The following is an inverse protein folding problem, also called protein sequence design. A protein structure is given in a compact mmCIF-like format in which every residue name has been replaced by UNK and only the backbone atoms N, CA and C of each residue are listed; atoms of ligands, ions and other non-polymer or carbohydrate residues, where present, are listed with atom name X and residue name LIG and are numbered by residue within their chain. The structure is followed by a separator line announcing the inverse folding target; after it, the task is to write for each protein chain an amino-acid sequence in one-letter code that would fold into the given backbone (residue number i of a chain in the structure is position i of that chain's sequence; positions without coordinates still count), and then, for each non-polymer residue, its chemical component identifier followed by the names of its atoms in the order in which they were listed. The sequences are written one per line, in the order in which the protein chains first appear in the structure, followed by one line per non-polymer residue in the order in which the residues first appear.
data_IF_344603362345
#
_entry.id   IF_344603362345
#
_cell.length_a   1.000
_cell.length_b   1.000
_cell.length_c   1.000
_cell.angle_alpha   90.00
_cell.angle_beta   90.00
_cell.angle_gamma   90.00
#
_symmetry.space_group_name_H-M   'P 1'
#
loop_
_entity.id
_entity.type
_entity.pdbx_description
1 polymer ?
#
# COMPACT_ATOMS: atom_id res chain seq x y z
N UNK A 1 -1.34 -37.00 0.01
CA UNK A 1 -0.98 -35.73 1.04
C UNK A 1 -1.17 -36.06 2.61
N UNK A 2 -0.52 -35.72 3.55
CA UNK A 2 -0.52 -35.61 4.71
C UNK A 2 -1.84 -34.70 5.27
N UNK A 3 -2.75 -35.49 5.56
CA UNK A 3 -4.53 -34.99 5.93
C UNK A 3 -4.32 -33.87 7.44
N UNK A 4 -3.48 -34.47 7.91
CA UNK A 4 -2.98 -33.62 9.09
C UNK A 4 -2.17 -32.08 8.98
N UNK A 5 -1.51 -32.12 7.59
CA UNK A 5 -1.25 -30.84 6.83
C UNK A 5 -2.05 -30.15 5.97
N UNK A 6 -3.20 -31.07 5.00
CA UNK A 6 -4.10 -30.40 4.10
C UNK A 6 -4.90 -31.35 3.96
N UNK A 7 -6.62 -30.87 4.41
CA UNK A 7 -7.34 -32.02 4.09
C UNK A 7 -8.42 -31.15 3.72
N UNK A 8 -8.25 -31.28 1.86
CA UNK A 8 -9.51 -31.14 0.81
C UNK A 8 -9.44 -31.80 -0.04
N UNK A 9 -10.75 -32.03 -0.60
CA UNK A 9 -10.91 -32.49 -2.51
C UNK A 9 -10.36 -31.74 -3.15
N UNK A 10 -10.05 -31.78 -4.58
CA UNK A 10 -9.67 -31.08 -5.42
C UNK A 10 -9.88 -31.63 -6.63
N UNK A 11 -10.04 -31.19 -7.81
CA UNK A 11 -10.25 -31.29 -9.28
C UNK A 11 -9.66 -30.24 -9.77
N UNK A 12 -8.80 -30.97 -10.95
CA UNK A 12 -8.01 -29.89 -11.85
C UNK A 12 -8.85 -29.16 -13.01
N UNK A 13 -8.47 -28.17 -13.39
CA UNK A 13 -9.02 -27.45 -14.37
C UNK A 13 -9.90 -28.21 -15.73
N UNK A 14 -9.50 -28.54 -16.05
CA UNK A 14 -10.13 -29.89 -17.20
C UNK A 14 -11.25 -30.50 -16.93
N UNK A 15 -11.09 -30.64 -15.43
CA UNK A 15 -12.13 -31.22 -15.05
C UNK A 15 -13.69 -30.73 -14.54
N UNK A 16 -13.32 -29.24 -14.60
CA UNK A 16 -14.22 -28.30 -14.01
C UNK A 16 -14.90 -27.17 -15.66
N UNK A 17 -16.43 -26.98 -15.52
CA UNK A 17 -16.74 -26.54 -16.76
C UNK A 17 -17.64 -25.54 -16.30
N UNK A 18 -17.43 -24.15 -16.99
CA UNK A 18 -18.51 -23.00 -16.53
C UNK A 18 -19.60 -22.88 -18.04
N UNK A 19 -20.27 -23.20 -17.52
CA UNK A 19 -21.82 -23.03 -18.20
C UNK A 19 -22.58 -21.58 -18.50
N UNK A 20 -22.25 -20.82 -17.53
CA UNK A 20 -22.72 -19.28 -17.67
C UNK A 20 -22.00 -18.41 -18.40
N UNK A 21 -22.44 -18.37 -19.60
CA UNK A 21 -21.69 -17.51 -20.61
C UNK A 21 -20.95 -15.97 -20.37
N UNK A 22 -21.37 -15.34 -19.15
CA UNK A 22 -20.99 -14.35 -18.18
C UNK A 22 -19.84 -14.58 -17.70
N UNK A 23 -19.33 -15.71 -16.92
CA UNK A 23 -18.71 -16.01 -16.48
C UNK A 23 -16.96 -15.50 -16.58
N UNK A 24 -16.55 -15.97 -17.84
CA UNK A 24 -14.99 -15.62 -18.62
C UNK A 24 -15.39 -13.82 -18.09
N UNK A 25 -16.04 -13.14 -18.83
CA UNK A 25 -16.23 -11.99 -18.70
C UNK A 25 -16.51 -11.42 -17.01
N UNK A 26 -17.01 -12.04 -16.20
CA UNK A 26 -16.94 -11.77 -14.95
C UNK A 26 -15.33 -11.46 -14.26
N UNK A 27 -14.40 -12.60 -14.64
CA UNK A 27 -13.32 -13.20 -14.38
C UNK A 27 -11.88 -12.10 -15.02
N UNK A 28 -12.58 -11.51 -16.34
CA UNK A 28 -11.88 -10.52 -17.20
C UNK A 28 -11.93 -9.32 -16.35
N UNK A 29 -12.98 -8.63 -15.63
CA UNK A 29 -13.26 -7.61 -15.16
C UNK A 29 -12.82 -7.58 -13.93
N UNK A 30 -12.83 -8.61 -13.12
CA UNK A 30 -12.39 -8.79 -11.87
C UNK A 30 -10.70 -8.77 -11.77
N UNK A 31 -10.03 -9.15 -12.86
CA UNK A 31 -8.94 -9.23 -12.91
C UNK A 31 -8.07 -8.15 -13.20
N UNK A 32 -8.66 -7.29 -13.87
CA UNK A 32 -8.88 -6.08 -14.24
C UNK A 32 -8.74 -4.93 -13.22
N UNK A 33 -9.58 -5.32 -12.10
CA UNK A 33 -9.77 -4.65 -10.74
C UNK A 33 -8.61 -5.08 -10.15
N UNK A 34 -8.06 -6.41 -9.80
CA UNK A 34 -6.92 -6.78 -9.33
C UNK A 34 -5.45 -6.23 -9.80
N UNK A 35 -5.76 -6.37 -11.13
CA UNK A 35 -4.21 -5.57 -11.51
C UNK A 35 -4.25 -4.25 -11.36
N UNK A 36 -4.81 -3.15 -11.16
CA UNK A 36 -5.24 -2.06 -11.00
C UNK A 36 -4.90 -1.82 -9.57
N UNK A 37 -5.76 -2.59 -8.20
CA UNK A 37 -5.19 -2.90 -6.85
C UNK A 37 -3.94 -3.19 -6.95
N UNK A 38 -3.36 -4.08 -7.58
CA UNK A 38 -2.08 -4.59 -7.02
C UNK A 38 -0.66 -3.46 -7.86
N UNK A 39 -1.36 -2.28 -8.40
CA UNK A 39 -0.45 -1.06 -9.17
C UNK A 39 0.18 -1.91 -10.68
N UNK A 40 -0.83 -2.91 -11.16
CA UNK A 40 -0.34 -3.17 -12.52
C UNK A 40 -1.36 -2.11 -13.88
N UNK A 41 -1.98 -1.65 -13.13
CA UNK A 41 -3.40 -0.57 -13.86
C UNK A 41 -3.29 -0.91 -15.60
N UNK A 42 -2.15 -0.63 -16.49
CA UNK A 42 -1.61 -0.43 -17.58
C UNK A 42 -0.95 -1.69 -18.19
N UNK A 43 -1.38 -3.03 -17.22
CA UNK A 43 -0.63 -4.41 -17.74
C UNK A 43 -1.99 -5.31 -17.86
N UNK A 44 -2.47 -6.06 -19.01
CA UNK A 44 -2.75 -6.93 -19.76
C UNK A 44 -2.91 -8.50 -18.83
N UNK A 45 -3.17 -8.05 -17.30
CA UNK A 45 -2.73 -9.78 -16.70
C UNK A 45 -3.97 -10.19 -16.96
N UNK A 46 -3.69 -11.80 -16.84
CA UNK A 46 -4.15 -12.57 -16.66
C UNK A 46 -4.68 -13.58 -15.64
N UNK A 47 -5.78 -14.29 -15.45
CA UNK A 47 -6.36 -15.06 -14.62
C UNK A 47 -6.54 -16.33 -14.93
N UNK A 48 -5.98 -17.70 -14.57
CA UNK A 48 -6.04 -18.89 -15.12
C UNK A 48 -6.27 -19.56 -14.42
N UNK A 49 -7.34 -20.27 -14.30
CA UNK A 49 -7.76 -21.52 -13.10
C UNK A 49 -7.20 -22.61 -13.15
N UNK A 50 -6.81 -22.81 -11.74
CA UNK A 50 -5.97 -23.79 -11.37
C UNK A 50 -6.51 -24.68 -10.67
N UNK A 51 -7.34 -25.09 -9.64
CA UNK A 51 -7.93 -25.97 -9.19
C UNK A 51 -9.06 -25.33 -8.62
N UNK A 52 -10.15 -26.57 -8.49
CA UNK A 52 -11.31 -26.27 -7.95
C UNK A 52 -11.00 -26.76 -6.61
N UNK A 53 -11.54 -26.70 -5.40
CA UNK A 53 -11.58 -27.26 -4.03
C UNK A 53 -12.59 -27.39 -3.76
N UNK A 54 -12.65 -28.69 -2.49
CA UNK A 54 -14.04 -28.73 -1.81
C UNK A 54 -13.52 -29.41 -0.73
N UNK A 55 -14.04 -28.56 0.53
CA UNK A 55 -13.43 -28.56 2.02
C UNK A 55 -15.15 -29.24 2.71
N UNK A 56 -15.04 -29.96 3.23
CA UNK A 56 -15.90 -30.74 3.92
C UNK A 56 -15.67 -30.27 5.34
N UNK A 57 -16.34 -31.24 6.18
CA UNK A 57 -16.24 -31.07 8.04
C UNK A 57 -14.32 -31.21 7.96
N UNK A 58 -13.58 -30.79 9.14
CA UNK A 58 -12.43 -30.73 9.54
C UNK A 58 -11.40 -30.32 8.23
N UNK A 59 -11.79 -30.00 6.93
CA UNK A 59 -11.27 -29.80 5.77
C UNK A 59 -10.12 -28.46 5.99
N UNK A 60 -8.68 -28.18 5.82
CA UNK A 60 -7.94 -27.36 6.33
C UNK A 60 -6.87 -27.41 5.99
N UNK A 61 -5.78 -26.49 5.65
CA UNK A 61 -4.68 -26.23 5.67
C UNK A 61 -3.56 -25.48 6.73
N UNK A 62 -2.66 -25.98 6.87
CA UNK A 62 -1.74 -25.32 7.86
C UNK A 62 -1.12 -23.87 7.24
N UNK A 63 -0.56 -23.31 8.11
CA UNK A 63 0.17 -22.41 7.69
C UNK A 63 1.42 -22.77 6.35
N UNK A 64 1.26 -21.90 5.12
CA UNK A 64 2.31 -22.49 4.19
C UNK A 64 2.27 -21.13 3.07
N UNK A 65 3.58 -21.40 2.74
CA UNK A 65 3.81 -20.08 1.54
C UNK A 65 3.40 -21.35 0.23
N UNK A 66 2.78 -20.41 -0.68
CA UNK A 66 2.32 -21.49 -2.37
C UNK A 66 3.69 -21.36 -2.90
N UNK A 67 4.07 -21.92 -3.32
CA UNK A 67 5.27 -21.86 -4.62
C UNK A 67 4.21 -21.40 -5.72
N UNK A 68 5.28 -20.69 -6.72
CA UNK A 68 4.41 -20.15 -7.39
C UNK A 68 4.31 -21.63 -8.49
N UNK A 69 2.86 -21.29 -9.27
CA UNK A 69 2.14 -22.30 -10.35
C UNK A 69 2.02 -22.24 -11.76
N UNK A 70 2.36 -20.94 -11.88
CA UNK A 70 2.21 -20.35 -13.34
C UNK A 70 3.65 -19.62 -13.91
N UNK A 71 3.92 -19.39 -14.72
CA UNK A 71 5.21 -18.50 -15.48
C UNK A 71 4.74 -17.21 -15.20
N UNK A 72 4.96 -16.32 -14.33
CA UNK A 72 4.90 -14.93 -14.24
C UNK A 72 3.20 -14.59 -12.66
N UNK A 73 3.45 -15.55 -12.35
CA UNK A 73 2.18 -15.44 -11.55
C UNK A 73 2.53 -14.52 -10.04
N UNK A 74 1.94 -13.39 -10.22
CA UNK A 74 1.95 -12.42 -9.04
C UNK A 74 1.10 -12.75 -7.92
N UNK A 75 -0.43 -13.10 -7.75
CA UNK A 75 -1.10 -13.15 -6.89
C UNK A 75 -2.25 -14.11 -6.90
N UNK A 76 -2.65 -15.00 -5.78
CA UNK A 76 -3.93 -16.10 -5.86
C UNK A 76 -4.86 -15.41 -5.65
N UNK A 77 -5.95 -15.46 -6.60
CA UNK A 77 -7.34 -15.66 -6.39
C UNK A 77 -8.29 -16.41 -6.17
N UNK A 78 -8.73 -16.25 -4.86
CA UNK A 78 -9.68 -17.68 -4.57
C UNK A 78 -11.00 -16.76 -4.39
N UNK A 79 -12.11 -17.41 -5.22
CA UNK A 79 -13.31 -17.46 -5.26
C UNK A 79 -13.96 -18.47 -4.63
N UNK A 80 -14.75 -17.90 -3.46
CA UNK A 80 -15.66 -19.27 -2.53
C UNK A 80 -17.23 -19.17 -3.57
N UNK A 81 -17.52 -20.25 -4.27
CA UNK A 81 -18.78 -20.09 -5.16
C UNK A 81 -19.81 -20.20 -3.40
N UNK A 82 -21.24 -20.05 -4.06
CA UNK A 82 -22.30 -20.19 -3.07
C UNK A 82 -22.38 -21.41 -2.24
N UNK A 83 -22.15 -21.62 -0.65
CA UNK A 83 -21.82 -22.87 -0.09
C UNK A 83 -22.07 -22.69 1.45
N UNK A 84 -22.83 -23.66 1.43
CA UNK A 84 -23.11 -23.81 3.20
C UNK A 84 -22.62 -24.12 3.94
N UNK A 85 -21.50 -23.30 4.86
CA UNK A 85 -20.50 -23.86 6.11
C UNK A 85 -20.37 -23.15 6.95
N UNK A 86 -19.42 -23.50 8.06
CA UNK A 86 -19.23 -23.04 9.11
C UNK A 86 -17.59 -23.29 8.97
N UNK A 87 -17.39 -22.57 10.27
CA UNK A 87 -15.56 -22.23 10.13
C UNK A 87 -15.14 -22.13 8.90
N UNK A 88 -13.44 -22.44 8.56
CA UNK A 88 -13.18 -22.62 6.82
C UNK A 88 -12.52 -20.52 6.44
N UNK A 89 -11.59 -19.98 7.56
CA UNK A 89 -11.52 -18.39 7.81
C UNK A 89 -10.16 -18.78 6.84
N UNK A 90 -10.18 -17.76 5.55
CA UNK A 90 -8.62 -17.71 5.25
C UNK A 90 -7.84 -16.56 5.90
N UNK A 91 -6.54 -17.21 6.36
CA UNK A 91 -6.08 -16.50 7.05
C UNK A 91 -4.33 -16.26 6.32
N UNK A 92 -4.11 -14.49 6.62
CA UNK A 92 -2.69 -14.28 5.64
C UNK A 92 -2.18 -13.84 7.05
N UNK A 93 -1.11 -14.65 7.05
CA UNK A 93 0.40 -13.81 7.95
C UNK A 93 0.73 -13.34 6.94
N UNK A 94 1.86 -12.49 7.96
CA UNK A 94 3.27 -11.37 7.30
C UNK A 94 4.25 -11.50 8.63
N UNK A 95 5.24 -12.10 8.36
CA UNK A 95 6.03 -12.34 9.71
C UNK A 95 5.87 -12.88 10.67
N UNK A 96 5.03 -13.94 10.18
CA UNK A 96 4.43 -14.82 11.15
C UNK A 96 3.32 -14.49 12.19
N UNK A 97 3.06 -12.75 11.98
CA UNK A 97 1.64 -12.10 12.73
C UNK A 97 0.49 -12.84 11.65
N UNK A 98 -0.57 -12.63 12.57
CA UNK A 98 -1.72 -12.50 11.63
C UNK A 98 -2.16 -11.01 10.90
N UNK A 99 -2.00 -10.57 9.64
CA UNK A 99 -2.68 -9.31 9.04
C UNK A 99 -3.66 -9.56 8.17
N UNK A 100 -4.79 -10.23 8.33
CA UNK A 100 -6.03 -10.49 7.62
C UNK A 100 -6.34 -11.65 7.91
N UNK A 101 -7.91 -12.01 7.96
CA UNK A 101 -8.96 -13.03 8.27
C UNK A 101 -9.90 -12.66 7.30
N UNK A 102 -10.22 -13.61 6.32
CA UNK A 102 -11.75 -13.40 5.46
C UNK A 102 -12.56 -14.45 6.11
N UNK A 103 -13.99 -14.07 6.23
CA UNK A 103 -15.42 -15.36 6.37
C UNK A 103 -15.69 -15.60 5.22
N UNK A 104 -15.82 -14.87 4.33
CA UNK A 104 -16.28 -15.51 3.38
C UNK A 104 -17.66 -15.26 3.44
N UNK A 105 -18.47 -13.88 3.67
CA UNK A 105 -19.61 -13.86 4.07
C UNK A 105 -20.37 -14.41 4.86
N UNK A 106 -19.70 -14.89 5.84
CA UNK A 106 -20.42 -16.15 7.06
C UNK A 106 -21.17 -15.12 8.10
N UNK A 107 -20.53 -14.12 8.45
CA UNK A 107 -20.70 -13.58 9.42
C UNK A 107 -22.20 -12.09 8.98
N UNK A 108 -22.00 -12.17 7.28
CA UNK A 108 -22.93 -11.11 6.77
C UNK A 108 -24.40 -12.56 6.62
N UNK A 109 -24.30 -13.76 6.32
CA UNK A 109 -25.28 -14.46 5.97
C UNK A 109 -25.50 -14.90 4.74
N UNK A 110 -24.24 -14.50 4.02
CA UNK A 110 -24.28 -14.13 2.41
C UNK A 110 -23.58 -15.68 2.53
N UNK A 111 -22.69 -16.23 2.53
CA UNK A 111 -22.32 -17.14 2.45
C UNK A 111 -22.96 -18.75 1.16
N UNK A 112 -24.19 -18.70 2.19
CA UNK A 112 -24.64 -19.81 0.70
C UNK A 112 -25.62 -19.33 -0.16
N UNK A 113 -25.13 -17.94 -0.48
CA UNK A 113 -26.25 -17.38 -2.06
C UNK A 113 -25.39 -16.82 -2.53
N UNK A 114 -24.28 -16.16 -2.29
CA UNK A 114 -23.45 -15.13 -3.30
C UNK A 114 -21.80 -15.71 -3.05
N UNK A 115 -21.39 -15.34 -4.49
CA UNK A 115 -20.29 -15.73 -4.05
C UNK A 115 -18.67 -14.35 -3.55
N UNK A 116 -18.11 -15.05 -3.27
CA UNK A 116 -17.11 -13.92 -2.23
C UNK A 116 -15.42 -14.36 -3.11
N UNK A 117 -15.06 -13.54 -2.72
CA UNK A 117 -13.47 -13.82 -3.56
C UNK A 117 -12.23 -12.78 -2.27
N UNK A 118 -11.66 -13.62 -1.97
CA UNK A 118 -9.73 -13.09 -1.56
C UNK A 118 -9.09 -13.05 -2.49
N UNK A 119 -8.08 -11.47 -2.71
CA UNK A 119 -6.86 -12.33 -3.22
C UNK A 119 -5.98 -11.97 -1.80
N UNK A 120 -4.55 -12.61 -2.54
CA UNK A 120 -3.20 -12.33 -1.48
C UNK A 120 -2.14 -12.55 -2.92
N UNK A 121 -1.08 -11.73 -2.57
CA UNK A 121 0.19 -11.96 -3.07
C UNK A 121 0.72 -13.65 -3.51
N UNK A 122 1.22 -13.86 -4.34
CA UNK A 122 1.58 -15.58 -4.75
C UNK A 122 2.96 -16.14 -3.19
N UNK A 123 3.92 -15.27 -2.49
CA UNK A 123 4.24 -15.21 -1.98
C UNK A 123 3.65 -15.00 -0.31
N UNK A 124 2.78 -15.29 -0.18
CA UNK A 124 1.79 -14.55 1.17
C UNK A 124 2.01 -16.15 1.88
N UNK A 125 2.61 -15.98 3.06
CA UNK A 125 1.68 -17.06 3.95
C UNK A 125 0.54 -16.91 4.36
N UNK A 126 0.37 -18.00 4.23
CA UNK A 126 -1.36 -18.14 4.42
C UNK A 126 -1.99 -19.74 5.00
N UNK A 127 -3.64 -19.54 5.95
CA UNK A 127 -3.86 -20.49 6.33
C UNK A 127 -5.51 -20.56 6.19
N UNK A 128 -5.72 -22.24 5.93
CA UNK A 128 -7.56 -22.09 6.18
C UNK A 128 -7.68 -22.42 7.59
N UNK A 129 -8.44 -22.58 8.17
CA UNK A 129 -8.77 -22.42 9.39
C UNK A 129 -10.06 -23.85 9.28
N UNK A 130 -10.30 -24.49 10.19
CA UNK A 130 -10.99 -25.86 10.16
C UNK A 130 -12.51 -25.62 9.25
N UNK A 131 -13.20 -26.22 8.78
CA UNK A 131 -14.58 -26.01 8.14
C UNK A 131 -14.93 -27.14 9.41
N UNK A 132 -16.12 -26.18 10.14
CA UNK A 132 -16.23 -26.84 11.20
C UNK A 132 -17.52 -27.53 11.28
N UNK A 133 -18.46 -27.10 9.81
CA UNK A 133 -19.90 -27.75 9.25
C UNK A 133 -20.05 -27.59 8.13
N UNK A 134 -20.64 -28.46 7.26
CA UNK A 134 -21.49 -28.08 5.60
C UNK A 134 -19.81 -28.28 4.66
N UNK A 135 -20.41 -27.71 3.36
CA UNK A 135 -19.08 -27.78 2.37
C UNK A 135 -18.56 -25.98 1.91
N UNK A 136 -17.42 -26.68 1.46
CA UNK A 136 -16.76 -25.03 1.19
C UNK A 136 -16.15 -25.30 0.03
N UNK A 137 -16.88 -24.52 -0.99
CA UNK A 137 -16.58 -24.78 -2.36
C UNK A 137 -15.98 -23.51 -2.83
N UNK A 138 -14.52 -23.77 -3.42
CA UNK A 138 -13.47 -22.38 -4.12
C UNK A 138 -12.89 -22.88 -5.27
N UNK A 139 -13.13 -21.90 -6.47
CA UNK A 139 -12.21 -21.77 -7.13
C UNK A 139 -10.97 -21.04 -6.75
N UNK A 140 -9.96 -21.76 -7.03
CA UNK A 140 -8.25 -21.09 -7.26
C UNK A 140 -8.01 -20.63 -8.51
N UNK A 141 -7.49 -19.50 -8.58
CA UNK A 141 -7.18 -18.57 -9.69
C UNK A 141 -5.31 -18.48 -9.58
N UNK A 142 -4.78 -18.22 -10.84
CA UNK A 142 -3.03 -17.86 -10.49
C UNK A 142 -3.95 -16.42 -11.43
N UNK A 143 -2.94 -15.54 -11.18
CA UNK A 143 -3.19 -14.01 -11.33
C UNK A 143 -1.73 -13.67 -12.17
N UNK A 144 -1.40 -13.81 -13.18
CA UNK A 144 -0.18 -13.45 -14.15
C UNK A 144 -0.01 -12.49 -14.58
N UNK A 145 1.31 -12.42 -14.88
CA UNK A 145 1.60 -10.58 -15.62
C UNK A 145 1.55 -11.34 -17.21
N UNK A 146 1.68 -10.73 -18.24
CA UNK A 146 2.30 -11.12 -19.76
C UNK A 146 3.61 -11.78 -19.30
N UNK A 147 4.25 -13.20 -19.86
CA UNK A 147 5.78 -14.01 -20.11
C UNK A 147 6.70 -12.55 -20.51
N UNK A 148 6.33 -12.07 -21.62
CA UNK A 148 7.35 -10.67 -21.90
C UNK A 148 7.41 -9.40 -21.25
N UNK A 149 6.55 -9.29 -19.68
CA UNK A 149 6.52 -8.17 -18.81
C UNK A 149 6.65 -8.96 -17.41
N UNK A 150 7.34 -10.07 -17.37
CA UNK A 150 7.73 -10.80 -16.04
C UNK A 150 8.83 -10.30 -15.30
N UNK A 151 9.46 -9.19 -15.78
CA UNK A 151 10.90 -8.17 -15.58
C UNK A 151 9.83 -7.64 -14.75
N UNK A 152 8.74 -6.91 -14.60
CA UNK A 152 7.95 -6.08 -13.61
C UNK A 152 7.04 -6.50 -12.24
N UNK A 153 7.56 -7.91 -12.59
CA UNK A 153 7.01 -8.72 -10.92
C UNK A 153 7.74 -7.84 -10.14
N UNK A 154 6.85 -7.30 -8.77
CA UNK A 154 7.42 -6.40 -7.66
C UNK A 154 8.10 -7.59 -6.82
N UNK A 155 9.07 -7.65 -6.49
CA UNK A 155 9.56 -8.66 -5.15
C UNK A 155 8.81 -7.84 -4.09
N UNK A 156 8.07 -9.15 -3.90
CA UNK A 156 6.88 -9.39 -2.60
C UNK A 156 7.92 -9.87 -1.01
N UNK A 157 8.75 -10.32 -1.17
CA UNK A 157 9.68 -10.81 0.03
C UNK A 157 10.05 -9.38 0.64
N UNK A 158 10.79 -8.50 0.13
CA UNK A 158 10.98 -7.24 0.44
C UNK A 158 9.42 -6.52 0.66
N UNK A 159 10.00 -5.78 1.68
CA UNK A 159 8.72 -4.76 2.33
C UNK A 159 8.75 -3.49 1.17
N UNK A 160 7.60 -3.32 0.40
CA UNK A 160 7.71 -2.18 -0.23
C UNK A 160 8.15 -1.17 0.55
N UNK A 161 7.68 -1.24 2.06
CA UNK A 161 8.22 -0.09 2.94
C UNK A 161 9.40 -0.21 2.87
N UNK A 162 10.22 -1.60 2.75
CA UNK A 162 11.63 -1.12 3.42
C UNK A 162 12.78 -0.61 1.70
N UNK A 163 12.24 -1.29 0.74
CA UNK A 163 12.29 -0.70 -0.65
C UNK A 163 12.05 0.87 -0.50
N UNK A 164 11.24 0.97 -0.05
CA UNK A 164 10.82 2.42 0.09
C UNK A 164 11.86 3.00 1.25
N UNK A 165 11.58 3.31 2.30
CA UNK A 165 12.84 3.20 3.15
C UNK A 165 14.14 3.44 3.03
N UNK A 166 14.83 2.17 1.85
CA UNK A 166 16.03 2.25 1.28
C UNK A 166 15.78 3.47 0.24
N UNK A 167 15.20 3.48 -0.72
CA UNK A 167 14.91 4.71 -1.41
C UNK A 167 15.06 5.95 -0.91
N UNK A 168 14.31 6.40 0.12
CA UNK A 168 14.41 7.59 0.55
C UNK A 168 15.16 7.88 1.40
N UNK A 169 16.55 7.11 2.02
CA UNK A 169 17.35 7.13 2.73
C UNK A 169 18.47 7.34 1.94
N UNK A 170 18.86 7.12 0.52
CA UNK A 170 19.57 7.86 -0.39
C UNK A 170 19.30 9.40 -1.24
N UNK A 171 17.87 8.98 -0.49
CA UNK A 171 17.66 10.85 -1.15
C UNK A 171 18.51 11.77 -0.57
N UNK A 172 19.18 12.39 -1.24
CA UNK A 172 20.45 13.89 -1.25
C UNK A 172 19.74 15.03 -0.42
N UNK A 173 20.02 15.24 0.47
CA UNK A 173 19.07 16.50 1.68
C UNK A 173 18.82 17.68 0.77
N UNK A 174 20.13 17.64 0.11
CA UNK A 174 20.34 19.41 -0.56
C UNK A 174 19.19 19.76 -1.64
N UNK A 175 18.55 19.36 -2.63
CA UNK A 175 17.22 19.56 -3.22
C UNK A 175 16.10 19.09 -3.98
N UNK A 176 15.36 17.71 -3.57
CA UNK A 176 14.70 16.98 -3.97
C UNK A 176 13.65 16.85 -2.82
N UNK A 177 12.30 17.80 -2.94
CA UNK A 177 11.31 17.61 -2.25
C UNK A 177 10.08 15.99 -2.96
N UNK A 178 10.07 15.26 -2.32
CA UNK A 178 9.01 13.95 -2.90
C UNK A 178 7.72 14.41 -2.73
N UNK A 179 6.96 14.99 -3.81
CA UNK A 179 5.31 15.00 -3.75
C UNK A 179 4.64 13.76 -4.12
N UNK A 180 4.02 13.03 -3.36
CA UNK A 180 3.03 12.02 -4.05
C UNK A 180 1.58 12.76 -4.34
N UNK A 181 1.32 13.20 -5.81
CA UNK A 181 0.39 13.78 -6.14
C UNK A 181 -0.51 12.60 -6.00
N UNK A 182 -2.11 12.97 -5.43
CA UNK A 182 -3.16 12.43 -5.07
C UNK A 182 -3.84 12.55 -6.62
N UNK A 183 -4.94 11.58 -7.14
CA UNK A 183 -5.47 11.28 -8.08
C UNK A 183 -6.92 11.82 -8.22
N UNK A 184 -7.47 11.44 -6.96
CA UNK A 184 -8.67 12.05 -6.52
C UNK A 184 -9.22 13.25 -6.13
N UNK A 185 -10.06 13.74 -6.28
CA UNK A 185 -10.20 15.42 -5.75
C UNK A 185 -11.06 14.58 -4.53
N UNK A 186 -10.18 15.30 -3.36
CA UNK A 186 -10.30 15.18 -2.14
C UNK A 186 -11.76 16.75 -1.64
N UNK A 187 -12.42 16.94 -0.91
CA UNK A 187 -13.11 17.71 -0.37
C UNK A 187 -12.10 18.31 0.83
N UNK A 188 -12.21 19.73 0.91
CA UNK A 188 -11.45 20.05 1.91
C UNK A 188 -11.76 19.93 3.44
N UNK A 189 -13.37 19.53 3.47
CA UNK A 189 -13.85 19.44 4.49
C UNK A 189 -13.15 17.55 5.14
N UNK A 190 -13.16 16.89 4.15
CA UNK A 190 -12.79 15.35 4.31
C UNK A 190 -11.27 15.36 4.88
N UNK A 191 -10.58 16.12 4.38
CA UNK A 191 -9.10 16.41 4.72
C UNK A 191 -9.13 16.91 5.96
N UNK A 192 -9.61 17.98 6.54
CA UNK A 192 -9.68 18.57 7.76
C UNK A 192 -10.05 17.78 8.62
N UNK A 193 -11.02 17.03 8.60
CA UNK A 193 -11.68 16.07 9.42
C UNK A 193 -11.02 14.62 9.67
N UNK A 194 -10.66 14.28 8.87
CA UNK A 194 -10.17 12.60 8.88
C UNK A 194 -8.84 12.43 8.52
N UNK A 195 -8.26 13.83 7.85
CA UNK A 195 -6.65 13.57 7.93
C UNK A 195 -6.35 12.52 6.70
N UNK A 196 -5.57 11.74 6.65
CA UNK A 196 -5.09 10.92 6.02
C UNK A 196 -5.99 9.49 6.10
N UNK A 197 -7.31 9.62 6.93
CA UNK A 197 -8.12 8.41 6.94
C UNK A 197 -9.19 8.95 5.87
N UNK A 198 -9.34 10.45 5.07
CA UNK A 198 -10.06 10.70 4.31
C UNK A 198 -9.73 9.47 2.70
N UNK A 199 -8.45 8.91 2.67
CA UNK A 199 -7.98 8.78 1.44
C UNK A 199 -8.59 7.17 1.04
N UNK A 200 -8.75 6.84 -0.46
CA UNK A 200 -9.47 5.77 -0.84
C UNK A 200 -8.93 5.18 -1.71
N UNK A 201 -8.97 3.70 -1.92
CA UNK A 201 -8.58 3.11 -2.77
C UNK A 201 -6.73 2.97 -2.95
N UNK A 202 -6.08 3.25 -4.04
CA UNK A 202 -5.03 3.10 -4.15
C UNK A 202 -3.95 4.01 -3.18
N UNK A 203 -4.57 5.47 -3.17
CA UNK A 203 -3.69 6.37 -2.58
C UNK A 203 -3.50 6.19 -1.02
N UNK A 204 -4.70 5.19 -0.62
CA UNK A 204 -4.23 4.93 0.60
C UNK A 204 -3.72 3.72 1.26
N UNK A 205 -3.51 2.96 0.06
CA UNK A 205 -2.58 2.35 0.05
C UNK A 205 -0.74 2.72 -0.19
N UNK A 206 -0.66 3.64 -1.05
CA UNK A 206 0.82 4.14 -1.62
C UNK A 206 0.85 4.96 0.18
N UNK A 207 -0.66 5.99 0.53
CA UNK A 207 0.67 6.37 2.01
C UNK A 207 0.61 5.53 2.92
N UNK A 208 -0.11 4.92 3.35
CA UNK A 208 0.08 3.58 4.05
C UNK A 208 1.39 2.86 4.19
N UNK A 209 1.91 3.05 2.59
CA UNK A 209 3.57 2.34 2.28
C UNK A 209 4.42 3.66 2.65
N UNK A 210 4.38 4.54 2.63
CA UNK A 210 4.68 5.87 2.66
C UNK A 210 5.36 5.78 4.11
N UNK A 211 4.11 5.71 5.19
CA UNK A 211 3.75 5.94 6.61
C UNK A 211 4.98 4.83 7.07
N UNK A 212 4.51 3.52 6.51
CA UNK A 212 5.61 2.49 7.15
C UNK A 212 6.77 2.61 6.38
N UNK A 213 7.01 3.20 5.29
CA UNK A 213 8.44 2.91 5.12
C UNK A 213 9.09 4.69 5.71
N UNK A 214 8.35 5.14 6.27
CA UNK A 214 8.38 6.38 7.41
C UNK A 214 8.90 6.00 8.59
N UNK A 215 8.49 4.83 9.20
CA UNK A 215 8.88 4.37 10.38
C UNK A 215 10.21 3.34 10.93
N UNK A 216 10.49 3.26 9.43
CA UNK A 216 11.94 1.87 9.22
C UNK A 216 13.20 3.04 9.00
N UNK A 217 13.12 4.88 7.84
CA UNK A 217 13.64 5.55 7.90
C UNK A 217 14.34 5.59 9.64
N UNK A 218 15.58 5.69 9.63
CA UNK A 218 15.76 6.19 10.94
C UNK A 218 16.45 7.81 10.97
N UNK A 219 16.15 8.69 11.85
CA UNK A 219 16.67 10.21 11.67
C UNK A 219 17.76 9.81 12.82
N UNK A 220 18.98 9.97 12.37
CA UNK A 220 20.17 9.47 12.77
C UNK A 220 20.54 10.65 14.04
N UNK A 221 19.95 11.93 14.22
CA UNK A 221 20.38 12.04 15.27
C UNK A 221 20.01 12.58 16.40
N UNK A 222 18.66 12.80 16.62
CA UNK A 222 18.01 12.61 17.90
C UNK A 222 16.46 12.03 17.75
N UNK A 223 16.23 10.78 18.89
CA UNK A 223 15.02 10.01 18.89
C UNK A 223 13.61 11.28 19.49
N UNK A 224 13.96 11.89 20.14
CA UNK A 224 13.07 12.82 20.70
C UNK A 224 12.68 14.06 19.43
N UNK A 225 13.56 14.12 18.93
CA UNK A 225 13.18 15.32 17.91
C UNK A 225 12.90 14.33 16.60
N UNK A 226 12.89 13.12 16.15
CA UNK A 226 12.53 12.53 15.49
C UNK A 226 10.86 11.73 16.00
N UNK A 227 10.54 11.75 17.10
CA UNK A 227 9.72 11.46 17.40
C UNK A 227 8.47 12.93 17.71
N UNK A 228 8.85 14.30 17.82
CA UNK A 228 8.54 15.63 17.44
C UNK A 228 8.20 16.06 16.00
N UNK A 229 8.80 15.53 14.95
CA UNK A 229 9.16 15.71 13.72
C UNK A 229 7.99 14.74 12.84
N UNK A 230 8.02 13.39 13.26
CA UNK A 230 6.55 12.75 13.20
C UNK A 230 5.34 12.38 13.62
N UNK A 231 5.83 12.90 14.80
CA UNK A 231 4.07 13.35 15.71
C UNK A 231 3.00 14.47 15.77
N UNK A 232 2.25 14.62 16.09
CA UNK A 232 1.13 15.84 15.83
C UNK A 232 1.25 16.71 16.36
N UNK A 233 2.20 16.62 17.84
CA UNK A 233 3.17 18.12 17.96
C UNK A 233 3.53 19.07 17.65
N UNK A 234 2.92 20.35 17.86
CA UNK A 234 3.09 21.89 17.39
C UNK A 234 4.02 22.22 17.65
N UNK A 235 5.35 21.75 18.60
CA UNK A 235 6.00 22.72 19.13
C UNK A 235 6.19 21.41 20.59
N UNK A 236 8.46 21.30 20.10
CA UNK A 236 8.90 21.00 22.04
C UNK A 236 9.90 21.43 22.11
N UNK A 237 10.17 21.21 23.55
CA UNK A 237 10.88 22.16 24.14
C UNK A 237 12.54 21.51 24.24
N UNK A 238 13.64 21.55 23.73
CA UNK A 238 14.65 21.37 22.96
C UNK A 238 15.65 21.02 24.39
N UNK A 239 15.26 21.24 25.69
CA UNK A 239 16.17 21.05 26.98
C UNK A 239 17.38 19.76 26.77
N UNK A 240 17.02 18.92 26.22
CA UNK A 240 17.88 17.87 26.36
C UNK A 240 18.36 17.33 24.61
N UNK A 241 18.27 18.48 24.01
CA UNK A 241 19.01 18.17 22.33
C UNK A 241 20.60 19.61 22.34
N UNK A 242 20.17 20.81 22.86
CA UNK A 242 20.68 21.60 22.97
C UNK A 242 21.17 22.30 24.66
N UNK A 243 22.36 22.19 24.74
CA UNK A 243 22.08 22.93 26.17
C UNK A 243 22.49 24.21 25.82
N UNK A 244 22.50 25.37 26.74
CA UNK A 244 23.11 26.59 27.21
C UNK A 244 23.44 27.34 27.78
N UNK A 245 24.58 27.58 28.34
CA UNK A 245 25.19 28.29 29.52
C UNK A 245 24.51 29.71 30.31
N UNK A 246 23.67 30.39 29.34
CA UNK A 246 23.33 31.49 29.68
C UNK A 246 21.89 31.77 28.70
N UNK A 247 20.54 32.03 29.07
CA UNK A 247 19.96 32.64 28.56
C UNK A 247 20.26 33.54 27.19
N UNK A 248 21.10 34.53 27.36
CA UNK A 248 21.56 35.04 26.15
C UNK A 248 22.43 34.08 25.20
N UNK A 249 22.74 33.23 25.04
CA UNK A 249 23.25 31.69 24.31
C UNK A 249 21.94 31.67 23.46
N UNK A 250 21.12 31.31 24.53
CA UNK A 250 19.95 30.83 23.55
C UNK A 250 19.43 31.75 22.97
N UNK A 251 19.26 32.91 23.58
CA UNK A 251 18.49 33.95 22.90
C UNK A 251 19.64 34.23 21.09
N UNK A 252 20.85 34.25 21.28
CA UNK A 252 21.31 34.39 20.11
C UNK A 252 21.52 33.79 19.33
N UNK A 253 21.51 32.22 19.81
CA UNK A 253 21.15 31.08 18.79
C UNK A 253 20.14 30.68 18.18
N UNK A 254 18.55 31.43 18.92
CA UNK A 254 17.45 31.25 17.84
C UNK A 254 17.41 32.41 16.96
N UNK A 255 17.82 33.50 17.48
CA UNK A 255 18.21 34.42 15.68
C UNK A 255 19.59 34.23 14.61
N UNK A 256 19.75 33.50 15.22
CA UNK A 256 21.42 33.05 14.30
C UNK A 256 20.66 32.23 13.30
N UNK A 257 19.61 31.76 13.49
CA UNK A 257 18.73 29.81 13.40
C UNK A 257 17.81 30.57 12.84
N UNK A 258 16.78 31.23 12.87
CA UNK A 258 15.97 32.10 12.46
C UNK A 258 16.33 32.91 11.57
N UNK A 259 17.69 33.62 11.19
CA UNK A 259 18.37 34.18 9.53
C UNK A 259 19.13 33.31 8.82
N UNK A 260 19.36 31.78 9.25
CA UNK A 260 19.57 31.23 7.92
C UNK A 260 18.28 30.78 7.36
N UNK A 261 18.65 31.25 5.91
CA UNK A 261 17.60 30.30 5.24
C UNK A 261 17.35 29.44 5.46
N UNK A 262 16.19 28.96 5.65
CA UNK A 262 15.41 27.48 5.48
C UNK A 262 15.43 26.77 4.40
N UNK A 263 15.55 25.48 4.26
CA UNK A 263 15.23 24.63 3.08
C UNK A 263 14.27 23.43 3.67
N UNK A 264 13.53 23.15 2.61
CA UNK A 264 12.48 22.10 3.11
C UNK A 264 11.62 22.01 3.74
N UNK A 265 11.18 23.34 5.16
CA UNK A 265 10.79 23.12 6.04
C UNK A 265 10.42 24.57 6.78
N UNK A 266 9.59 25.25 7.56
CA UNK A 266 8.90 26.30 8.34
C UNK A 266 8.81 26.10 9.93
N UNK A 267 9.49 26.74 10.64
CA UNK A 267 9.22 26.64 12.19
C UNK A 267 9.40 27.94 12.68
N UNK A 268 9.19 28.17 13.79
CA UNK A 268 9.99 29.41 14.75
C UNK A 268 10.64 28.47 15.94
N UNK A 269 11.20 29.12 16.78
CA UNK A 269 12.49 29.05 17.47
C UNK A 269 12.73 29.83 18.52
N UNK A 270 11.61 29.69 20.16
CA UNK A 270 11.72 30.70 20.71
C UNK A 270 12.61 30.10 21.90
N UNK A 271 14.15 31.25 22.62
CA UNK A 271 14.29 31.47 24.37
C UNK A 271 13.66 31.24 25.41
N UNK A 272 13.86 30.55 26.15
CA UNK A 272 12.94 30.59 27.84
C UNK A 272 14.03 30.52 28.70
N UNK A 273 13.49 30.31 29.59
CA UNK A 273 14.62 30.43 30.95
C UNK A 273 13.59 29.92 31.77
N UNK A 274 14.37 28.39 32.64
CA UNK A 274 13.20 27.78 33.91
C UNK A 274 14.18 27.25 34.73
N UNK A 275 13.96 27.93 36.05
CA UNK A 275 14.98 27.54 37.51
C UNK A 275 16.84 27.36 37.33
N UNK A 276 16.79 28.63 36.40
CA UNK A 276 18.26 29.27 35.86
C UNK A 276 18.61 28.05 34.88
N UNK A 277 17.95 27.43 33.97
CA UNK A 277 17.90 26.96 32.80
C UNK A 277 17.54 26.96 31.85
N UNK A 278 18.65 28.01 30.99
CA UNK A 278 18.01 28.18 29.35
C UNK A 278 17.51 27.12 28.28
N UNK A 279 16.60 27.34 27.70
CA UNK A 279 16.62 25.99 27.08
C UNK A 279 15.32 27.07 25.33
N UNK A 280 15.74 26.28 24.54
CA UNK A 280 14.62 26.27 23.13
C UNK A 280 13.21 25.68 23.09
N UNK A 281 12.08 26.70 22.43
CA UNK A 281 10.78 26.13 22.04
C UNK A 281 11.27 25.86 20.36
N UNK A 282 10.72 24.73 19.81
CA UNK A 282 10.74 24.80 18.52
C UNK A 282 9.02 24.31 18.27
N UNK A 283 8.72 25.46 17.61
CA UNK A 283 7.04 25.39 17.09
C UNK A 283 7.33 25.36 15.05
N UNK A 284 6.72 24.07 14.76
CA UNK A 284 6.25 23.95 13.58
C UNK A 284 5.07 24.90 12.87
N UNK A 285 5.37 25.50 11.97
CA UNK A 285 4.89 26.59 11.29
C UNK A 285 4.28 25.64 10.04
N UNK A 286 3.08 26.41 9.26
CA UNK A 286 2.48 26.38 7.82
C UNK A 286 3.09 27.30 7.09
N UNK A 287 4.10 28.04 7.26
CA UNK A 287 4.28 29.37 6.59
C UNK A 287 5.08 28.61 5.01
N UNK A 288 5.90 27.57 5.35
CA UNK A 288 6.89 26.87 4.37
C UNK A 288 5.25 25.71 3.19
N UNK A 289 4.62 25.37 3.74
CA UNK A 289 3.38 25.00 3.14
C UNK A 289 2.50 25.91 2.40
N UNK A 290 1.96 26.94 3.13
CA UNK A 290 1.34 27.88 2.43
C UNK A 290 2.09 28.60 1.03
N UNK A 291 3.64 28.83 1.07
CA UNK A 291 4.15 29.17 0.20
C UNK A 291 4.28 28.64 -1.11
N UNK A 292 4.04 27.02 -0.74
CA UNK A 292 4.07 26.70 -2.19
C UNK A 292 2.80 26.00 -2.15
N UNK A 293 1.49 26.77 -2.06
CA UNK A 293 0.59 26.32 -2.40
C UNK A 293 0.14 27.10 -4.02
N UNK A 294 0.86 28.10 -3.90
CA UNK A 294 0.65 29.27 -5.08
C UNK A 294 1.57 28.29 -6.22
N UNK A 295 2.78 28.12 -5.95
CA UNK A 295 3.69 27.39 -6.75
C UNK A 295 3.17 26.07 -7.12
N UNK A 296 2.17 25.47 -6.68
CA UNK A 296 1.24 24.03 -6.74
C UNK A 296 0.30 24.52 -7.91
N UNK A 297 -0.50 25.38 -7.61
CA UNK A 297 -1.34 26.02 -8.88
C UNK A 297 -0.58 26.43 -10.21
N UNK A 298 0.83 26.55 -9.63
CA UNK A 298 1.64 27.10 -11.34
C UNK A 298 1.74 25.57 -11.98
N UNK A 299 2.17 24.78 -11.21
CA UNK A 299 2.42 23.56 -11.85
C UNK A 299 1.63 22.74 -12.00
N UNK A 300 0.37 22.63 -11.50
CA UNK A 300 -0.63 22.13 -11.70
C UNK A 300 -1.53 22.74 -13.62
N UNK A 301 -1.07 23.80 -13.36
CA UNK A 301 -1.19 24.41 -14.87
C UNK A 301 -0.60 23.70 -15.67
N UNK A 302 0.89 23.95 -15.81
CA UNK A 302 2.02 24.13 -16.45
C UNK A 302 1.87 21.99 -16.64
N UNK A 303 1.67 21.70 -15.89
CA UNK A 303 0.87 19.70 -16.20
C UNK A 303 0.10 19.69 -16.96
N UNK A 304 -1.39 21.18 -16.74
CA UNK A 304 -2.52 20.62 -17.77
C UNK A 304 -2.26 20.95 -19.51
N UNK A 305 -0.92 21.93 -19.76
CA UNK A 305 -1.04 22.64 -20.40
C UNK A 305 -0.12 21.68 -21.69
N UNK A 306 0.95 20.81 -20.87
CA UNK A 306 1.55 19.68 -20.80
C UNK A 306 0.65 18.80 -21.17
N UNK A 307 -0.13 17.96 -20.97
CA UNK A 307 -0.77 17.10 -21.09
C UNK A 307 -2.26 17.62 -22.14
N UNK A 308 -2.51 18.61 -22.56
CA UNK A 308 -2.86 19.26 -23.39
C UNK A 308 -2.24 19.07 -24.65
N UNK A 309 -0.90 19.78 -24.88
CA UNK A 309 0.02 19.66 -26.10
C UNK A 309 0.69 18.18 -26.09
N UNK A 310 1.02 17.09 -25.14
CA UNK A 310 1.62 16.15 -25.34
C UNK A 310 1.05 14.81 -25.03
N UNK A 311 -0.31 15.05 -24.56
CA UNK A 311 -0.92 13.74 -24.05
C UNK A 311 -1.17 12.85 -25.30
N UNK A 312 -1.71 13.16 -26.36
CA UNK A 312 -2.01 12.71 -27.48
C UNK A 312 -0.58 12.09 -27.99
N UNK A 313 0.40 12.35 -28.00
CA UNK A 313 1.72 11.72 -28.26
C UNK A 313 2.26 10.31 -27.51
N UNK A 314 1.72 11.19 -26.28
CA UNK A 314 1.94 9.68 -24.96
C UNK A 314 0.95 8.54 -25.14
N UNK A 315 -0.31 8.99 -26.16
CA UNK A 315 -1.17 7.62 -26.34
C UNK A 315 -0.67 7.03 -27.25
N UNK A 316 -0.52 8.29 -28.45
CA UNK A 316 0.15 7.59 -29.79
C UNK A 316 1.07 6.99 -29.83
N UNK A 317 2.10 6.95 -29.04
CA UNK A 317 2.96 6.31 -28.76
C UNK A 317 3.36 4.67 -28.01
N UNK A 318 2.05 5.05 -27.82
CA UNK A 318 1.83 3.27 -26.84
C UNK A 318 0.95 2.64 -27.97
N UNK A 319 0.34 3.46 -29.22
CA UNK A 319 -0.52 3.10 -30.07
C UNK A 319 0.08 2.54 -31.27
N UNK A 320 1.38 2.84 -31.43
CA UNK A 320 2.10 2.76 -32.37
C UNK A 320 2.71 1.56 -32.58
N UNK A 321 2.46 0.31 -32.22
CA UNK A 321 3.11 -1.24 -33.02
C UNK A 321 2.98 -0.65 -34.36
N UNK A 322 4.21 -1.40 -34.76
CA UNK A 322 4.46 -1.26 -36.71
C UNK A 322 3.91 -2.50 -36.63
N UNK A 323 2.53 -2.38 -38.19
CA UNK A 323 2.43 -2.96 -38.78
C UNK A 323 3.51 -3.37 -39.90
N UNK A 324 3.85 -4.70 -39.26
CA UNK A 324 5.37 -5.44 -40.41
C UNK A 324 4.08 -5.97 -41.28
N UNK A 325 3.85 -6.03 -42.45
CA UNK A 325 3.00 -6.27 -43.56
C UNK A 325 3.91 -7.81 -44.30
N UNK A 326 3.10 -8.53 -44.25
CA UNK A 326 3.16 -10.15 -45.26
C UNK A 326 3.74 -11.36 -44.49
#
# INVERSE_FOLDING_TARGET
MDENVRKSWQLAPDQVQFKNTQWQTGIDKLTKDIAERLGYSSVPMHSILYKMLVYEEDGHFLNHQDTEKEDGMVATLAIQLPSTHEGGDLVIYRGGDVKYRHDFGKKEGTSAFLPHYAVHYADAEHALEKVTKGYRLVLVYSICLPLQMQHMKKNSDKLLSEELAEAISKMIPEEESLALLLSHEYTEMSMKELGSGALKGIERARFAAVEDANLIVEFPENAKVQEFLRGPGTSMVAKEVVTFKTFQDARNYAAKSMRKGRVGASFVMDASEQDGTAFLTVTKTKAWFSKHQHLLLEYKKELDTLTDRYGDAIASAASKKARLEK
#
